data_IF_843075172923
#
_entry.id   IF_843075172923
#
_cell.length_a   1.000
_cell.length_b   1.000
_cell.length_c   1.000
_cell.angle_alpha   90.00
_cell.angle_beta   90.00
_cell.angle_gamma   90.00
#
_symmetry.space_group_name_H-M   'P 1'
#
loop_
_entity.id
_entity.type
_entity.pdbx_description
1 polymer ?
#
# COMPACT_ATOMS: atom_id res chain seq x y z
N UNK A 1 -0.70 11.71 6.36
CA UNK A 1 0.30 10.60 6.81
C UNK A 1 0.28 9.07 6.75
N UNK A 2 1.10 8.48 6.67
CA UNK A 2 1.43 6.78 7.03
C UNK A 2 1.95 6.27 8.12
N UNK A 3 1.52 4.95 8.51
CA UNK A 3 2.09 4.64 9.55
C UNK A 3 2.54 3.10 9.03
N UNK A 4 3.46 2.72 8.77
CA UNK A 4 4.11 1.29 8.26
C UNK A 4 5.59 1.08 8.57
N UNK A 5 5.57 0.18 7.48
CA UNK A 5 7.03 -0.69 7.85
C UNK A 5 7.76 0.20 6.53
N UNK A 6 8.94 0.68 6.35
CA UNK A 6 9.95 0.65 5.04
C UNK A 6 11.14 0.06 5.24
N UNK A 7 11.37 -1.00 4.43
CA UNK A 7 12.44 -1.64 4.22
C UNK A 7 13.19 -1.46 3.18
N UNK A 8 14.62 -1.92 2.77
CA UNK A 8 15.48 -2.07 2.05
C UNK A 8 15.65 -3.11 1.15
N UNK A 9 14.69 -3.09 -0.11
CA UNK A 9 14.64 -4.59 -1.12
C UNK A 9 15.63 -4.31 -1.93
N UNK A 10 16.54 -5.52 -2.17
CA UNK A 10 18.22 -5.43 -3.02
C UNK A 10 17.38 -6.83 -4.05
N UNK A 11 17.75 -6.42 -5.03
CA UNK A 11 17.24 -7.02 -6.74
C UNK A 11 18.42 -7.65 -7.35
N UNK A 12 18.48 -8.19 -8.10
CA UNK A 12 19.44 -8.74 -8.99
C UNK A 12 19.20 -8.14 -10.38
N UNK A 13 20.36 -7.09 -10.54
CA UNK A 13 20.37 -7.04 -11.83
C UNK A 13 19.66 -7.63 -12.80
N UNK A 14 18.86 -6.19 -13.55
CA UNK A 14 17.89 -7.21 -14.64
C UNK A 14 16.91 -8.34 -14.32
N UNK A 15 16.99 -9.33 -14.57
CA UNK A 15 15.66 -10.74 -14.67
C UNK A 15 17.31 -11.95 -13.56
N UNK A 16 18.63 -11.43 -12.97
CA UNK A 16 18.84 -12.09 -12.77
C UNK A 16 18.72 -13.29 -11.37
N UNK A 17 19.50 -13.91 -10.91
CA UNK A 17 18.91 -15.34 -9.68
C UNK A 17 19.77 -14.40 -8.47
N UNK A 18 19.36 -14.39 -7.08
CA UNK A 18 19.86 -14.01 -6.09
C UNK A 18 20.96 -14.83 -6.13
N UNK A 19 20.43 -15.95 -5.94
CA UNK A 19 21.98 -17.22 -5.84
C UNK A 19 23.10 -16.88 -6.78
N UNK A 20 22.99 -16.34 -7.50
CA UNK A 20 24.13 -16.27 -8.46
C UNK A 20 24.46 -14.32 -8.81
N UNK A 21 23.65 -13.89 -7.61
CA UNK A 21 23.98 -12.30 -8.04
C UNK A 21 25.73 -11.62 -7.26
N UNK A 22 26.09 -10.84 -8.48
CA UNK A 22 26.96 -10.23 -8.00
C UNK A 22 27.25 -8.71 -7.60
N UNK A 23 26.11 -8.31 -8.39
CA UNK A 23 25.37 -6.54 -8.10
C UNK A 23 24.01 -7.06 -7.73
N UNK A 24 23.45 -5.93 -6.60
CA UNK A 24 21.97 -5.96 -6.77
C UNK A 24 22.10 -4.41 -6.49
N UNK A 25 20.23 -3.75 -7.26
CA UNK A 25 20.45 -2.78 -7.24
C UNK A 25 19.31 -2.81 -5.22
N UNK A 26 19.60 -1.17 -5.12
CA UNK A 26 19.19 -0.70 -3.38
C UNK A 26 17.41 -0.22 -3.88
N UNK A 27 16.71 -0.80 -3.59
CA UNK A 27 15.14 0.07 -3.50
C UNK A 27 14.68 -0.03 -2.03
N UNK A 28 13.80 1.26 -1.90
CA UNK A 28 13.46 1.40 -0.86
C UNK A 28 11.54 1.41 -0.97
N UNK A 29 10.95 0.52 0.06
CA UNK A 29 9.79 0.18 0.05
C UNK A 29 9.05 -0.55 1.16
N UNK A 30 7.81 -0.01 1.42
CA UNK A 30 6.68 -0.68 2.36
C UNK A 30 5.68 -0.14 1.55
N UNK A 31 4.53 -1.17 1.74
CA UNK A 31 3.22 -0.32 1.11
C UNK A 31 2.09 0.92 1.59
N UNK A 32 2.19 1.20 2.56
CA UNK A 32 1.99 2.62 3.77
C UNK A 32 3.40 3.88 3.06
N UNK A 33 4.57 3.51 2.94
CA UNK A 33 5.53 4.32 2.61
C UNK A 33 5.87 4.32 1.21
N UNK A 34 5.21 3.73 0.18
CA UNK A 34 5.20 3.73 -1.21
C UNK A 34 4.08 5.00 -1.44
N UNK A 35 2.88 4.49 -1.01
CA UNK A 35 1.76 5.53 -0.97
C UNK A 35 1.88 6.73 -0.78
N UNK A 36 2.23 7.03 0.45
CA UNK A 36 2.86 8.68 0.83
C UNK A 36 3.83 9.16 0.28
N UNK A 37 4.83 8.38 -0.78
CA UNK A 37 5.91 8.56 -1.22
C UNK A 37 5.46 9.37 -2.24
N UNK A 38 4.31 8.49 -2.89
CA UNK A 38 3.91 9.06 -3.86
C UNK A 38 3.23 10.21 -4.45
N UNK A 39 2.65 10.27 -2.82
CA UNK A 39 1.59 11.74 -2.33
C UNK A 39 2.83 13.27 -2.58
N UNK A 40 3.78 12.66 -1.74
CA UNK A 40 4.64 13.94 -1.68
C UNK A 40 5.37 14.06 -3.12
N UNK A 41 5.06 13.65 -4.20
CA UNK A 41 5.80 13.50 -5.53
C UNK A 41 4.70 14.16 -6.37
N UNK A 42 3.89 13.94 -5.86
CA UNK A 42 2.50 15.16 -6.54
C UNK A 42 2.47 16.47 -5.64
N UNK A 43 3.22 16.83 -4.75
CA UNK A 43 3.20 18.24 -4.08
C UNK A 43 2.40 18.05 -2.91
N UNK A 44 1.74 17.18 -2.56
CA UNK A 44 0.84 17.30 -0.96
C UNK A 44 2.28 17.25 0.17
N UNK A 45 1.86 17.91 1.13
CA UNK A 45 2.34 17.77 2.49
C UNK A 45 2.20 16.25 2.96
N UNK A 46 3.44 15.74 3.15
CA UNK A 46 3.35 14.23 3.59
C UNK A 46 4.24 14.17 5.29
N UNK A 47 3.71 12.96 5.42
CA UNK A 47 5.24 12.62 6.76
C UNK A 47 4.33 10.81 6.64
N UNK A 48 5.78 10.31 7.20
CA UNK A 48 5.85 9.30 7.90
C UNK A 48 5.99 8.87 9.25
N UNK A 49 5.05 7.81 10.21
CA UNK A 49 5.07 7.25 11.09
C UNK A 49 5.72 6.00 11.04
N UNK A 50 6.75 5.52 11.59
CA UNK A 50 7.49 4.38 11.81
C UNK A 50 8.37 4.36 12.64
N UNK A 51 9.50 3.40 13.26
CA UNK A 51 10.54 3.52 13.89
C UNK A 51 11.54 2.97 12.96
N UNK A 52 12.92 3.19 13.12
CA UNK A 52 14.02 2.86 12.27
C UNK A 52 15.34 2.60 12.94
N UNK A 53 16.66 1.99 12.96
CA UNK A 53 17.69 2.24 13.65
C UNK A 53 18.43 2.90 13.48
N UNK A 54 18.96 3.71 14.08
CA UNK A 54 19.84 4.64 14.51
C UNK A 54 21.18 4.07 14.04
N UNK A 55 21.50 4.08 12.75
CA UNK A 55 22.11 3.64 11.98
C UNK A 55 22.21 4.23 10.32
N UNK A 56 23.39 3.87 9.15
CA UNK A 56 23.35 4.28 8.15
C UNK A 56 22.72 3.74 6.83
N UNK A 57 21.96 2.54 7.30
CA UNK A 57 20.77 2.00 6.50
C UNK A 57 19.32 2.19 7.02
N UNK A 58 19.05 3.25 8.57
CA UNK A 58 17.98 3.23 9.09
C UNK A 58 17.87 4.98 8.06
N UNK A 59 18.88 5.66 8.44
CA UNK A 59 19.56 7.08 7.07
C UNK A 59 19.06 6.91 5.57
N UNK A 60 19.63 5.60 4.85
CA UNK A 60 19.13 5.70 3.82
C UNK A 60 17.61 5.73 3.60
N UNK A 61 16.21 5.16 4.41
CA UNK A 61 15.08 5.40 4.50
C UNK A 61 14.91 6.52 4.54
N UNK A 62 15.37 7.75 5.75
CA UNK A 62 15.20 9.21 5.91
C UNK A 62 15.36 9.80 5.05
N UNK A 63 16.45 9.30 4.47
CA UNK A 63 17.18 10.43 3.25
C UNK A 63 16.06 10.16 1.89
N UNK A 64 15.89 9.19 1.52
CA UNK A 64 14.99 9.12 0.45
C UNK A 64 13.93 9.34 0.74
N UNK A 65 13.01 9.80 1.96
CA UNK A 65 11.87 10.26 2.17
C UNK A 65 12.22 11.66 2.10
N UNK A 66 13.55 12.25 2.75
CA UNK A 66 13.27 13.97 2.66
C UNK A 66 13.46 14.13 1.20
N UNK A 67 14.32 13.53 0.60
CA UNK A 67 14.73 13.79 -1.51
C UNK A 67 13.00 14.53 -1.75
N UNK A 68 12.08 13.71 -1.47
CA UNK A 68 10.42 14.59 -2.07
C UNK A 68 9.96 15.21 -0.98
N UNK A 69 10.91 15.79 0.22
CA UNK A 69 10.17 16.46 0.96
C UNK A 69 8.93 15.63 2.03
N UNK A 70 9.38 14.24 2.49
CA UNK A 70 8.38 13.93 3.36
C UNK A 70 8.89 14.33 4.43
N UNK A 71 8.07 14.36 5.59
CA UNK A 71 8.29 14.69 6.81
C UNK A 71 8.71 13.57 7.55
N UNK A 72 9.80 13.33 8.30
CA UNK A 72 9.92 12.45 8.90
C UNK A 72 10.23 12.58 10.57
N UNK A 73 9.52 13.19 10.76
CA UNK A 73 10.26 14.07 12.62
C UNK A 73 9.26 12.63 13.68
N UNK A 74 8.31 11.88 13.07
CA UNK A 74 7.30 11.03 13.79
C UNK A 74 8.30 9.29 13.55
N UNK A 75 9.45 9.36 12.71
CA UNK A 75 10.27 8.80 12.68
C UNK A 75 10.89 7.97 13.93
N UNK A 76 11.10 7.23 15.20
CA UNK A 76 11.53 6.82 16.01
C UNK A 76 12.74 6.58 15.52
N UNK A 77 13.98 6.38 16.31
CA UNK A 77 15.00 5.95 16.02
C UNK A 77 15.57 5.30 17.70
N UNK A 78 15.55 4.08 17.04
CA UNK A 78 15.72 3.04 17.96
C UNK A 78 17.76 3.10 17.91
N UNK A 79 17.81 2.92 19.21
CA UNK A 79 19.22 2.31 19.12
C UNK A 79 20.23 1.24 18.58
N UNK A 80 20.91 1.66 18.04
CA UNK A 80 21.79 0.27 17.15
C UNK A 80 22.97 -0.46 18.06
N UNK A 81 22.46 -1.58 18.25
CA UNK A 81 23.71 -2.22 19.35
C UNK A 81 24.91 -2.87 18.24
N UNK A 82 24.91 -2.39 17.27
CA UNK A 82 26.25 -2.75 16.07
C UNK A 82 26.15 -3.75 15.41
N UNK A 83 25.05 -4.93 15.76
CA UNK A 83 25.45 -6.22 15.15
C UNK A 83 23.46 -6.17 14.58
N UNK A 84 22.66 -5.59 15.39
CA UNK A 84 21.36 -6.18 14.92
C UNK A 84 20.40 -6.57 15.47
N UNK A 85 20.74 -7.20 16.88
CA UNK A 85 20.09 -8.26 17.63
C UNK A 85 18.36 -7.90 17.44
N UNK A 86 18.22 -6.52 18.19
CA UNK A 86 17.44 -5.99 18.71
C UNK A 86 16.72 -5.58 17.64
N UNK A 87 17.29 -4.26 17.11
CA UNK A 87 16.76 -3.04 16.33
C UNK A 87 17.86 -2.91 15.19
N UNK A 88 17.24 -3.41 13.64
CA UNK A 88 17.40 -3.35 12.37
C UNK A 88 16.58 -3.35 11.26
N UNK A 89 16.91 -2.75 10.27
CA UNK A 89 15.54 -2.25 8.85
C UNK A 89 15.31 -3.59 8.65
N UNK A 90 14.65 -4.04 8.07
CA UNK A 90 13.89 -5.00 7.59
C UNK A 90 14.31 -5.41 5.86
N UNK A 91 14.97 -6.02 5.46
CA UNK A 91 15.22 -6.70 4.30
C UNK A 91 13.91 -7.41 3.38
N UNK A 92 14.56 -7.13 2.39
CA UNK A 92 13.38 -7.85 1.13
C UNK A 92 14.41 -8.02 -0.45
N UNK A 93 14.34 -9.11 -0.24
CA UNK A 93 15.41 -9.55 -1.75
C UNK A 93 14.15 -10.05 -2.89
N UNK A 94 14.06 -9.91 -3.67
CA UNK A 94 13.15 -9.53 -4.74
C UNK A 94 13.80 -10.07 -6.57
N UNK A 95 13.60 -11.24 -6.71
CA UNK A 95 13.78 -11.38 -8.40
C UNK A 95 12.80 -11.10 -8.83
N UNK A 96 12.61 -10.25 -10.13
CA UNK A 96 12.06 -9.90 -10.56
C UNK A 96 11.55 -10.94 -11.96
N UNK A 97 10.48 -11.61 -12.08
CA UNK A 97 10.48 -12.39 -13.09
C UNK A 97 10.40 -11.85 -14.51
N UNK A 98 9.82 -13.27 -15.51
CA UNK A 98 10.29 -12.77 -16.98
C UNK A 98 9.78 -13.86 -17.60
N UNK A 99 8.95 -13.52 -18.73
CA UNK A 99 7.63 -14.32 -19.40
C UNK A 99 7.43 -16.02 -18.34
N UNK A 100 7.74 -17.00 -18.57
CA UNK A 100 6.97 -18.14 -17.70
C UNK A 100 7.91 -18.15 -16.04
N UNK A 101 8.69 -17.17 -16.14
CA UNK A 101 9.25 -17.82 -14.75
C UNK A 101 8.71 -16.42 -13.73
N UNK A 102 7.99 -17.00 -13.18
CA UNK A 102 7.36 -16.01 -11.70
C UNK A 102 8.13 -14.96 -11.00
N UNK A 103 8.07 -13.81 -10.63
CA UNK A 103 8.74 -13.39 -9.64
C UNK A 103 8.71 -13.63 -7.99
N UNK A 104 10.04 -13.91 -7.31
CA UNK A 104 9.97 -14.06 -5.95
C UNK A 104 10.47 -13.52 -4.98
N UNK A 105 10.02 -13.10 -3.81
CA UNK A 105 10.32 -12.53 -2.92
C UNK A 105 10.73 -12.96 -1.42
N UNK A 106 11.85 -13.08 -0.93
CA UNK A 106 12.14 -13.84 0.14
C UNK A 106 12.62 -12.10 1.09
N UNK A 107 11.71 -12.37 1.96
CA UNK A 107 11.77 -11.44 3.57
C UNK A 107 12.49 -12.03 4.83
N UNK A 108 13.25 -10.85 5.12
CA UNK A 108 14.48 -11.27 6.23
C UNK A 108 14.32 -9.61 7.16
N UNK A 109 12.90 -9.75 7.89
CA UNK A 109 12.35 -8.59 8.50
C UNK A 109 12.43 -8.53 10.00
N UNK A 110 12.30 -10.18 10.88
CA UNK A 110 12.88 -10.29 12.22
C UNK A 110 13.36 -9.25 12.87
N UNK A 111 12.68 -8.81 14.51
CA UNK A 111 13.81 -7.63 15.03
C UNK A 111 13.75 -6.53 13.85
N UNK A 112 13.08 -6.00 13.04
CA UNK A 112 12.89 -4.69 12.40
C UNK A 112 12.33 -4.24 13.93
N UNK A 113 12.93 -2.81 13.70
CA UNK A 113 12.51 -1.81 14.39
C UNK A 113 11.42 -1.21 14.51
N UNK A 114 10.92 -1.44 13.12
CA UNK A 114 9.57 -1.32 12.79
C UNK A 114 8.41 -2.17 13.69
N UNK A 115 8.64 -3.77 13.59
CA UNK A 115 8.44 -5.03 14.05
C UNK A 115 8.26 -4.87 15.86
N UNK A 116 9.44 -4.03 16.49
CA UNK A 116 9.69 -3.45 18.31
C UNK A 116 8.71 -2.59 18.54
N UNK A 117 8.16 -2.21 17.61
CA UNK A 117 7.15 -0.59 18.09
C UNK A 117 6.22 -1.37 19.32
N UNK A 118 5.68 -0.39 20.21
CA UNK A 118 5.07 -0.67 21.24
C UNK A 118 3.99 0.77 21.44
N UNK A 119 2.98 0.75 22.00
CA UNK A 119 2.03 1.52 22.66
C UNK A 119 2.18 2.39 23.61
N UNK A 120 2.27 3.93 23.11
CA UNK A 120 2.79 5.15 23.31
C UNK A 120 4.20 5.54 23.40
N UNK A 121 4.93 4.43 21.74
CA UNK A 121 6.41 5.38 21.21
C UNK A 121 5.81 6.74 20.54
N UNK A 122 4.70 6.39 20.20
CA UNK A 122 4.40 7.32 19.19
C UNK A 122 2.93 8.46 19.85
N UNK A 123 2.99 9.89 19.97
CA UNK A 123 1.85 10.52 20.18
C UNK A 123 0.77 10.92 19.31
N UNK A 124 0.38 10.15 19.16
CA UNK A 124 -1.20 10.34 18.35
C UNK A 124 -1.54 11.34 18.28
N UNK A 125 -2.53 11.36 19.85
CA UNK A 125 -3.00 12.56 19.80
C UNK A 125 -2.57 13.56 19.73
N UNK A 126 -1.04 14.01 19.54
CA UNK A 126 -0.49 15.08 19.11
C UNK A 126 -0.46 15.44 17.76
N UNK A 127 -0.25 14.53 17.50
CA UNK A 127 -0.38 14.08 15.51
C UNK A 127 -1.17 14.73 15.21
N UNK A 128 -2.62 14.11 15.24
CA UNK A 128 -4.03 14.84 14.85
C UNK A 128 -4.76 15.23 14.95
N UNK A 129 -4.27 16.15 16.59
CA UNK A 129 -5.20 17.67 16.86
C UNK A 129 -4.09 18.46 16.51
N UNK A 130 -2.63 18.75 16.37
CA UNK A 130 -2.14 19.68 16.74
C UNK A 130 -2.13 19.80 15.48
N UNK A 131 -1.60 18.89 14.44
CA UNK A 131 -0.69 19.45 12.98
C UNK A 131 -1.54 19.33 11.77
N UNK A 132 -2.85 19.09 12.49
CA UNK A 132 -3.71 19.43 11.24
C UNK A 132 -3.70 18.42 9.78
N UNK A 133 -3.57 16.78 10.36
CA UNK A 133 -3.45 15.77 9.57
C UNK A 133 -4.86 15.45 9.33
N UNK A 134 -4.96 15.43 7.81
CA UNK A 134 -6.57 15.39 6.76
C UNK A 134 -6.43 13.88 6.75
N UNK A 135 -5.43 12.98 6.58
CA UNK A 135 -5.20 11.54 6.01
C UNK A 135 -4.46 10.22 6.81
N UNK A 136 -4.57 9.58 7.51
CA UNK A 136 -4.20 8.35 7.62
C UNK A 136 -3.87 7.01 6.72
N UNK A 137 -2.81 6.80 6.51
CA UNK A 137 -2.85 5.69 5.75
C UNK A 137 -2.21 4.80 6.82
N UNK A 138 -2.78 3.19 6.41
CA UNK A 138 -1.78 2.47 6.96
C UNK A 138 -2.56 0.97 6.63
N UNK A 139 -2.03 -0.27 7.29
CA UNK A 139 -3.05 -1.61 6.67
C UNK A 139 -2.43 -2.86 7.39
N UNK A 140 -2.77 -3.71 7.10
CA UNK A 140 -2.84 -4.68 7.36
C UNK A 140 -1.09 -5.50 7.39
N UNK A 141 -0.71 -5.30 6.35
CA UNK A 141 1.12 -4.90 6.39
C UNK A 141 1.81 -5.45 8.04
N UNK A 142 1.78 -3.71 8.44
CA UNK A 142 2.15 -2.97 9.43
C UNK A 142 1.19 -3.73 10.29
N UNK A 143 0.05 -3.76 10.14
CA UNK A 143 -0.57 -4.58 11.74
C UNK A 143 -0.34 -5.55 11.91
N UNK A 144 0.12 -6.85 11.24
CA UNK A 144 0.52 -7.81 11.47
C UNK A 144 1.89 -8.37 11.83
N UNK A 145 2.73 -7.31 11.89
CA UNK A 145 4.55 -7.39 12.14
C UNK A 145 4.19 -8.39 13.85
N UNK A 146 3.79 -7.58 14.16
CA UNK A 146 3.90 -8.04 16.03
C UNK A 146 2.82 -7.93 17.04
N UNK A 147 2.47 -8.13 18.20
CA UNK A 147 1.31 -7.74 18.56
C UNK A 147 1.41 -6.13 19.49
N UNK A 148 2.94 -5.78 19.72
CA UNK A 148 3.52 -4.39 19.32
C UNK A 148 2.50 -3.60 18.11
N UNK A 149 3.08 -3.91 17.19
CA UNK A 149 2.32 -2.74 16.17
C UNK A 149 0.97 -3.10 16.04
N UNK A 150 0.23 -4.47 16.17
CA UNK A 150 -1.17 -4.37 16.31
C UNK A 150 -1.81 -3.56 17.44
N UNK A 151 -1.11 -3.30 18.21
CA UNK A 151 -1.88 -2.37 19.78
C UNK A 151 -1.25 -1.24 18.80
N UNK A 152 -0.42 -0.61 18.57
CA UNK A 152 -0.03 0.61 17.83
C UNK A 152 -0.92 1.16 16.23
N UNK A 153 -1.08 -0.01 15.78
CA UNK A 153 -2.32 0.41 14.81
C UNK A 153 -3.59 0.87 15.26
N UNK A 154 -4.35 0.20 16.21
CA UNK A 154 -5.41 0.53 16.82
C UNK A 154 -5.47 1.59 17.56
N UNK A 155 -4.40 2.20 18.03
CA UNK A 155 -4.30 3.44 18.70
C UNK A 155 -4.46 4.39 17.56
N UNK A 156 -3.47 4.30 16.28
CA UNK A 156 -3.41 5.54 15.69
C UNK A 156 -4.65 5.62 14.95
N UNK A 157 -5.48 3.92 14.52
CA UNK A 157 -6.64 4.49 14.06
C UNK A 157 -7.90 5.04 14.88
N UNK A 158 -8.23 4.74 15.99
CA UNK A 158 -8.77 5.67 16.89
C UNK A 158 -8.71 7.03 17.09
N UNK A 159 -7.37 7.42 17.69
CA UNK A 159 -6.76 8.59 17.58
C UNK A 159 -7.21 9.48 16.39
N UNK A 160 -6.81 8.72 15.03
CA UNK A 160 -6.72 9.72 14.03
C UNK A 160 -8.59 9.72 13.49
N UNK A 161 -9.42 8.95 13.72
CA UNK A 161 -11.18 9.16 13.41
C UNK A 161 -11.41 10.10 15.13
N UNK A 162 -10.58 9.96 16.08
CA UNK A 162 -11.31 10.70 17.38
C UNK A 162 -11.09 11.73 16.78
N UNK A 163 -10.09 12.60 15.94
CA UNK A 163 -10.21 13.99 15.47
C UNK A 163 -10.03 14.19 14.56
N UNK A 164 -11.05 13.38 13.60
CA UNK A 164 -11.74 13.63 12.30
C UNK A 164 -10.94 13.57 11.48
N UNK A 165 -9.67 12.99 11.21
CA UNK A 165 -9.09 12.73 10.39
C UNK A 165 -9.50 11.16 9.84
N UNK A 166 -9.52 11.27 8.53
CA UNK A 166 -9.62 10.57 7.16
C UNK A 166 -9.07 9.49 7.54
N UNK A 167 -9.46 7.94 7.80
CA UNK A 167 -8.35 6.79 7.81
C UNK A 167 -8.88 5.66 6.75
N UNK A 168 -7.62 5.66 6.17
CA UNK A 168 -7.54 3.99 4.98
C UNK A 168 -6.90 3.34 5.38
N UNK A 169 -7.15 2.30 5.03
CA UNK A 169 -6.64 0.83 5.55
C UNK A 169 -6.72 -0.24 4.16
N UNK A 170 -5.36 -0.41 3.97
CA UNK A 170 -5.12 -1.56 3.37
C UNK A 170 -5.10 -2.95 3.68
N UNK A 171 -6.38 -3.67 3.63
CA UNK A 171 -6.73 -4.94 3.80
C UNK A 171 -5.11 -6.00 3.62
N UNK A 172 -4.16 -5.78 2.74
CA UNK A 172 -3.15 -6.31 2.34
C UNK A 172 -2.90 -7.89 3.04
N UNK A 173 -3.49 -8.97 3.36
CA UNK A 173 -3.33 -10.15 3.68
C UNK A 173 -1.97 -10.46 3.43
N UNK A 174 -1.35 -11.17 4.59
CA UNK A 174 -0.47 -11.98 4.40
C UNK A 174 0.05 -13.11 4.89
N UNK A 175 -0.13 -14.44 4.62
CA UNK A 175 -0.03 -15.84 5.11
C UNK A 175 0.88 -16.12 5.70
N UNK A 176 1.83 -15.49 5.29
CA UNK A 176 3.44 -15.92 6.07
C UNK A 176 3.74 -14.89 7.25
N UNK A 177 2.52 -14.34 7.90
CA UNK A 177 2.66 -13.26 9.21
C UNK A 177 1.68 -13.68 10.02
N UNK A 178 0.43 -14.08 9.65
CA UNK A 178 -0.48 -14.32 10.42
C UNK A 178 -1.74 -15.56 9.77
N UNK A 179 -2.25 -15.70 10.36
CA UNK A 179 -3.55 -16.63 10.08
C UNK A 179 -4.75 -15.81 9.54
N UNK A 180 -5.64 -16.50 8.77
CA UNK A 180 -6.93 -15.73 8.60
C UNK A 180 -7.51 -15.54 10.23
N UNK A 181 -7.88 -16.53 10.73
CA UNK A 181 -8.61 -16.31 11.56
C UNK A 181 -7.89 -14.91 12.62
N UNK A 182 -6.65 -14.56 13.22
CA UNK A 182 -5.73 -13.58 13.57
C UNK A 182 -6.72 -12.17 12.72
N UNK A 183 -6.18 -12.23 11.09
CA UNK A 183 -6.35 -11.01 11.00
C UNK A 183 -8.19 -10.53 11.15
N UNK A 184 -8.66 -11.13 11.01
CA UNK A 184 -10.11 -11.40 11.26
C UNK A 184 -10.88 -10.59 13.05
N UNK A 185 -10.31 -11.15 13.52
CA UNK A 185 -10.51 -11.08 14.90
C UNK A 185 -9.22 -9.70 15.45
N UNK A 186 -8.36 -9.56 14.03
CA UNK A 186 -7.68 -8.33 14.86
C UNK A 186 -8.41 -7.01 13.75
N UNK A 187 -8.71 -7.23 12.65
CA UNK A 187 -9.43 -6.14 11.75
C UNK A 187 -10.65 -5.93 11.88
N UNK A 188 -11.50 -6.68 12.18
CA UNK A 188 -13.19 -6.39 12.19
C UNK A 188 -13.04 -5.30 13.37
N UNK A 189 -12.66 -5.45 14.41
CA UNK A 189 -13.15 -4.76 15.50
C UNK A 189 -12.32 -3.27 15.01
N UNK A 190 -11.39 -2.78 14.20
CA UNK A 190 -11.02 -1.83 13.55
C UNK A 190 -11.79 -0.66 12.77
N UNK A 191 -12.78 -1.99 12.08
CA UNK A 191 -13.51 -1.11 10.91
C UNK A 191 -14.13 -0.29 11.22
N UNK A 192 -14.56 -0.22 12.17
CA UNK A 192 -16.31 1.06 12.84
C UNK A 192 -15.09 2.35 12.63
N UNK A 193 -13.72 2.20 12.78
CA UNK A 193 -13.09 3.56 13.07
C UNK A 193 -12.45 3.77 11.07
N UNK A 194 -12.55 3.06 10.37
CA UNK A 194 -11.99 3.71 9.28
C UNK A 194 -12.93 4.08 7.98
N UNK A 195 -12.48 4.75 7.00
CA UNK A 195 -13.32 5.19 6.19
C UNK A 195 -13.16 4.76 4.64
N UNK A 196 -12.21 4.22 4.59
CA UNK A 196 -11.92 3.91 3.13
C UNK A 196 -10.88 2.30 3.56
N UNK A 197 -11.76 1.29 3.30
CA UNK A 197 -10.94 -0.29 3.03
C UNK A 197 -10.46 -0.17 1.12
N UNK A 198 -9.08 -0.68 1.61
CA UNK A 198 -8.21 -1.12 0.01
C UNK A 198 -8.34 -3.01 0.33
N UNK A 199 -8.75 -3.54 -0.84
CA UNK A 199 -7.83 -4.83 -1.08
C UNK A 199 -8.50 -5.24 -2.06
N UNK A 200 -8.05 -6.74 -2.39
CA UNK A 200 -9.10 -7.44 -3.26
C UNK A 200 -9.56 -8.69 -3.08
N UNK A 201 -10.13 -9.14 -3.48
CA UNK A 201 -11.27 -10.56 -3.24
C UNK A 201 -11.10 -11.27 -1.93
N UNK A 202 -9.65 -12.07 -2.02
CA UNK A 202 -8.77 -12.87 -1.11
C UNK A 202 -7.90 -11.68 0.13
N UNK A 203 -7.99 -10.64 0.14
CA UNK A 203 -8.26 -9.69 1.30
C UNK A 203 -9.57 -9.45 2.09
N UNK A 204 -10.39 -9.32 0.90
CA UNK A 204 -11.90 -9.75 2.19
C UNK A 204 -11.94 -11.07 2.57
N UNK A 205 -11.72 -12.02 1.68
CA UNK A 205 -11.93 -13.68 2.82
C UNK A 205 -11.48 -13.35 3.72
N UNK A 206 -10.00 -13.23 3.70
CA UNK A 206 -9.19 -13.48 4.67
C UNK A 206 -9.10 -12.82 5.95
N UNK A 207 -9.33 -11.37 5.30
CA UNK A 207 -9.02 -10.41 6.86
C UNK A 207 -10.86 -10.07 7.27
N UNK A 208 -11.65 -10.03 6.61
CA UNK A 208 -12.82 -9.83 7.04
C UNK A 208 -14.03 -10.81 6.82
N UNK A 209 -13.41 -11.87 6.19
CA UNK A 209 -14.18 -13.03 6.89
C UNK A 209 -15.66 -13.17 5.74
N UNK A 210 -15.32 -12.49 4.04
CA UNK A 210 -16.62 -12.24 3.42
C UNK A 210 -16.23 -13.47 2.20
N UNK A 211 -16.99 -14.53 2.48
CA UNK A 211 -16.96 -15.28 1.05
C UNK A 211 -17.69 -14.68 -0.17
N UNK A 212 -16.54 -14.96 -1.29
CA UNK A 212 -17.02 -14.56 -2.51
C UNK A 212 -17.97 -16.09 -3.04
N UNK A 213 -18.54 -15.94 -3.51
CA UNK A 213 -19.97 -16.37 -4.41
C UNK A 213 -19.28 -16.81 -5.70
N UNK A 214 -19.04 -18.54 -6.28
CA UNK A 214 -18.52 -17.81 -7.30
C UNK A 214 -17.36 -18.05 -7.97
N UNK A 215 -16.20 -17.91 -6.98
CA UNK A 215 -14.95 -18.40 -7.26
C UNK A 215 -14.47 -19.56 -8.16
N UNK A 216 -14.35 -19.96 -9.27
CA UNK A 216 -13.99 -21.07 -10.12
C UNK A 216 -12.31 -20.81 -9.62
N UNK A 217 -11.89 -21.49 -8.67
CA UNK A 217 -10.09 -21.50 -8.07
C UNK A 217 -8.98 -21.32 -9.24
N UNK A 218 -9.86 -22.21 -10.59
CA UNK A 218 -9.33 -22.59 -11.94
C UNK A 218 -9.04 -21.54 -13.36
N UNK A 219 -10.28 -20.60 -12.88
CA UNK A 219 -10.31 -19.58 -14.31
C UNK A 219 -9.57 -18.47 -13.75
N UNK A 220 -8.76 -17.85 -12.85
CA UNK A 220 -8.10 -16.91 -12.79
C UNK A 220 -8.40 -15.36 -13.16
N UNK A 221 -10.06 -15.18 -13.53
CA UNK A 221 -10.57 -14.42 -14.04
C UNK A 221 -11.15 -13.70 -13.30
N UNK A 222 -11.20 -12.64 -12.56
CA UNK A 222 -11.91 -11.88 -11.87
C UNK A 222 -13.15 -11.57 -12.55
N UNK A 223 -14.57 -11.78 -12.15
CA UNK A 223 -16.03 -11.35 -12.22
C UNK A 223 -16.09 -9.89 -11.46
N UNK A 224 -16.12 -8.66 -11.57
CA UNK A 224 -16.26 -7.53 -11.42
C UNK A 224 -17.55 -7.65 -10.63
N UNK A 225 -18.65 -8.71 -11.04
CA UNK A 225 -19.95 -8.88 -10.42
C UNK A 225 -20.10 -9.22 -8.98
N UNK A 226 -19.04 -9.85 -8.70
CA UNK A 226 -18.82 -11.28 -7.61
C UNK A 226 -18.61 -10.27 -6.51
N UNK A 227 -17.26 -9.21 -6.89
CA UNK A 227 -16.52 -8.13 -5.81
C UNK A 227 -17.80 -7.55 -5.58
N UNK A 228 -18.65 -6.58 -6.71
CA UNK A 228 -19.53 -5.37 -6.36
C UNK A 228 -20.78 -6.37 -5.31
N UNK A 229 -20.85 -7.22 -5.06
CA UNK A 229 -21.66 -8.73 -4.59
C UNK A 229 -21.70 -8.33 -2.94
N UNK A 230 -19.97 -8.65 -2.77
CA UNK A 230 -18.88 -8.69 -1.43
C UNK A 230 -19.19 -7.49 -1.23
N UNK A 231 -18.79 -6.62 -1.48
CA UNK A 231 -18.74 -4.65 -0.79
C UNK A 231 -19.97 -4.58 -0.71
N UNK A 232 -21.12 -4.72 -1.82
CA UNK A 232 -22.19 -4.10 -1.27
C UNK A 232 -22.63 -4.75 0.17
N UNK A 233 -22.43 -6.13 0.81
CA UNK A 233 -22.56 -6.67 1.58
C UNK A 233 -21.18 -6.28 2.73
N UNK A 234 -20.51 -6.05 2.71
CA UNK A 234 -19.54 -5.18 3.41
C UNK A 234 -20.00 -3.77 3.89
N UNK A 235 -20.79 -2.99 2.71
CA UNK A 235 -20.83 -1.67 2.78
C UNK A 235 -22.24 -2.01 3.75
N UNK A 236 -22.98 -2.42 3.78
CA UNK A 236 -24.57 -2.49 4.77
C UNK A 236 -23.36 -3.22 6.22
N UNK A 237 -23.03 -3.86 6.53
CA UNK A 237 -22.58 -4.25 7.65
C UNK A 237 -21.82 -3.12 8.44
N UNK A 238 -20.59 -2.58 7.41
CA UNK A 238 -20.08 -1.13 8.12
C UNK A 238 -20.41 0.11 7.31
N UNK A 239 -21.67 0.85 7.57
CA UNK A 239 -22.17 1.94 6.70
C UNK A 239 -21.36 3.17 7.04
N UNK A 240 -20.20 3.33 8.30
CA UNK A 240 -19.28 3.80 8.32
C UNK A 240 -17.84 4.19 7.04
N UNK A 241 -18.30 3.15 6.17
CA UNK A 241 -17.12 2.83 4.60
C UNK A 241 -17.86 4.11 3.98
N UNK A 242 -16.63 5.35 3.75
CA UNK A 242 -17.00 6.13 2.90
C UNK A 242 -16.33 5.54 1.54
N UNK A 243 -15.08 4.56 1.36
CA UNK A 243 -15.27 4.27 0.05
C UNK A 243 -14.40 2.85 0.16
N UNK A 244 -14.75 1.65 -0.89
CA UNK A 244 -14.00 0.14 -0.73
C UNK A 244 -13.37 0.40 -2.55
N UNK A 245 -12.32 0.73 -2.46
CA UNK A 245 -11.45 0.43 -3.63
C UNK A 245 -10.67 -1.42 -3.83
N UNK A 246 -10.93 -1.82 -4.82
CA UNK A 246 -9.90 -2.73 -5.49
C UNK A 246 -9.33 -2.65 -6.77
N UNK A 247 -8.43 -3.22 -6.94
CA UNK A 247 -7.57 -3.39 -8.39
C UNK A 247 -7.80 -4.97 -9.08
N UNK A 248 -8.33 -4.71 -10.20
CA UNK A 248 -8.50 -5.67 -11.03
C UNK A 248 -7.30 -6.30 -11.72
N UNK A 249 -6.97 -7.45 -11.54
CA UNK A 249 -5.76 -7.72 -12.12
C UNK A 249 -5.70 -9.37 -12.16
N UNK A 250 -5.35 -9.49 -14.12
CA UNK A 250 -5.40 -10.88 -14.60
C UNK A 250 -3.92 -10.51 -15.33
N UNK A 251 -3.33 -12.19 -14.86
CA UNK A 251 -2.21 -12.05 -15.19
C UNK A 251 -1.86 -12.61 -16.77
N UNK A 252 -1.71 -12.28 -17.50
CA UNK A 252 -1.16 -13.15 -18.71
C UNK A 252 0.27 -13.87 -18.66
N UNK A 253 0.99 -13.20 -17.91
CA UNK A 253 2.51 -13.67 -18.01
C UNK A 253 3.33 -13.29 -16.76
N UNK A 254 4.45 -13.56 -16.63
CA UNK A 254 5.30 -12.99 -15.19
C UNK A 254 5.53 -11.63 -15.97
N UNK A 255 6.05 -11.14 -17.51
CA UNK A 255 5.73 -9.69 -17.57
C UNK A 255 4.74 -8.98 -18.31
N UNK A 256 3.51 -9.17 -18.36
CA UNK A 256 2.41 -8.64 -19.03
C UNK A 256 1.16 -9.26 -17.94
N UNK A 257 0.19 -8.08 -17.81
CA UNK A 257 -0.92 -8.26 -17.12
C UNK A 257 -2.33 -7.69 -17.80
N UNK A 258 -3.13 -7.88 -17.52
CA UNK A 258 -4.55 -6.81 -17.69
C UNK A 258 -4.67 -5.81 -16.25
N UNK A 259 -5.04 -5.06 -16.82
CA UNK A 259 -5.32 -3.91 -15.13
C UNK A 259 -6.25 -2.87 -15.36
N UNK A 260 -6.88 -2.64 -14.34
CA UNK A 260 -8.21 -1.88 -13.72
C UNK A 260 -8.33 -1.68 -12.58
N UNK A 261 -9.29 -1.35 -11.97
CA UNK A 261 -9.79 -0.77 -10.62
C UNK A 261 -11.49 -0.42 -10.48
N UNK A 262 -11.88 -1.13 -9.42
CA UNK A 262 -13.41 -0.59 -9.24
C UNK A 262 -13.30 0.03 -7.79
N UNK A 263 -13.98 1.15 -7.45
CA UNK A 263 -14.39 1.72 -6.35
C UNK A 263 -15.79 1.95 -5.41
N UNK A 264 -16.20 1.45 -4.31
CA UNK A 264 -17.80 1.60 -4.19
C UNK A 264 -17.51 2.96 -3.74
N UNK A 265 -18.58 3.92 -4.05
CA UNK A 265 -18.54 5.26 -3.06
C UNK A 265 -20.14 5.46 -2.16
N UNK A 266 -19.76 4.58 -0.62
CA UNK A 266 -20.45 4.94 0.22
C UNK A 266 -21.68 5.82 -0.01
N UNK A 267 -21.98 7.30 -0.12
CA UNK A 267 -22.28 8.04 0.25
C UNK A 267 -23.73 7.95 -0.74
N UNK A 268 -23.46 7.46 -2.12
CA UNK A 268 -24.45 7.07 -3.22
C UNK A 268 -24.66 5.40 -3.39
N UNK A 269 -23.69 5.09 -2.53
CA UNK A 269 -24.00 2.98 -3.07
C UNK A 269 -23.10 2.96 -4.24
N UNK A 270 -22.91 3.95 -5.39
CA UNK A 270 -22.75 3.72 -6.57
C UNK A 270 -20.88 2.60 -6.64
N UNK A 271 -21.09 2.31 -7.74
CA UNK A 271 -19.29 1.86 -8.64
C UNK A 271 -19.45 2.25 -9.70
N UNK A 272 -17.47 3.03 -9.27
CA UNK A 272 -16.82 3.39 -10.33
C UNK A 272 -15.76 2.55 -11.11
N UNK A 273 -16.00 2.51 -12.42
CA UNK A 273 -14.91 1.94 -12.69
C UNK A 273 -13.61 2.52 -13.60
N UNK A 274 -12.17 1.98 -12.99
CA UNK A 274 -11.36 2.86 -13.91
C UNK A 274 -11.43 2.68 -15.14
N UNK A 275 -9.78 2.76 -15.90
CA UNK A 275 -9.81 2.87 -17.45
C UNK A 275 -9.42 1.56 -17.04
N UNK A 276 -9.19 0.75 -18.33
CA UNK A 276 -8.81 -0.86 -18.42
C UNK A 276 -7.48 -0.45 -19.64
N UNK A 277 -6.28 -0.98 -19.29
CA UNK A 277 -5.18 -1.33 -19.68
C UNK A 277 -5.22 -3.03 -19.95
N UNK A 278 -4.92 -3.17 -21.21
CA UNK A 278 -4.82 -4.38 -21.52
C UNK A 278 -3.70 -4.64 -21.94
N UNK A 279 -2.66 -6.19 -21.68
CA UNK A 279 -1.50 -6.68 -22.34
C UNK A 279 -0.65 -5.16 -21.87
N UNK A 280 -0.66 -4.66 -20.15
CA UNK A 280 0.15 -3.64 -20.05
C UNK A 280 1.34 -4.92 -19.74
N UNK A 281 2.48 -4.01 -20.08
CA UNK A 281 4.01 -4.49 -20.00
C UNK A 281 4.50 -3.72 -18.81
N UNK A 282 5.14 -5.18 -17.94
CA UNK A 282 5.68 -5.02 -16.93
C UNK A 282 7.26 -5.12 -16.41
N UNK A 283 7.44 -4.12 -15.67
CA UNK A 283 9.30 -4.14 -15.38
C UNK A 283 9.33 -4.38 -14.09
N UNK A 284 8.70 -4.17 -13.31
CA UNK A 284 8.30 -4.97 -12.25
C UNK A 284 6.72 -4.67 -11.25
N UNK A 285 6.67 -5.77 -10.83
CA UNK A 285 5.17 -6.07 -10.08
C UNK A 285 4.57 -5.28 -8.55
N UNK A 286 6.15 -4.54 -7.95
CA UNK A 286 5.52 -4.42 -6.66
C UNK A 286 5.23 -2.55 -6.66
N UNK A 287 4.44 -2.13 -5.90
CA UNK A 287 3.75 -0.47 -6.00
C UNK A 287 2.29 -0.90 -6.82
N UNK A 288 1.63 -1.52 -7.62
CA UNK A 288 0.62 -0.85 -8.05
C UNK A 288 -0.26 -0.97 -7.43
N UNK A 289 -0.18 -1.70 -6.20
CA UNK A 289 -1.40 -1.50 -5.38
C UNK A 289 -1.15 -0.16 -4.37
N UNK A 290 -0.10 0.10 -4.17
CA UNK A 290 0.18 1.65 -3.56
C UNK A 290 0.08 2.69 -4.52
N UNK A 291 0.20 2.23 -5.86
CA UNK A 291 -0.01 3.36 -6.54
C UNK A 291 -1.29 3.62 -7.07
N UNK A 292 -2.64 2.68 -6.69
CA UNK A 292 -3.92 2.78 -7.30
C UNK A 292 -4.57 3.49 -5.70
N UNK A 293 -3.68 3.08 -4.54
CA UNK A 293 -3.84 4.33 -2.96
C UNK A 293 -3.42 5.31 -3.16
N UNK A 294 -2.57 5.67 -3.45
CA UNK A 294 -2.50 7.17 -3.44
C UNK A 294 -2.52 8.06 -4.63
N UNK A 295 -3.30 7.24 -5.62
CA UNK A 295 -3.95 8.54 -7.11
C UNK A 295 -5.20 8.63 -6.47
N UNK A 296 -6.04 7.81 -5.82
CA UNK A 296 -7.16 7.89 -5.58
C UNK A 296 -7.81 8.84 -4.20
N UNK A 297 -6.47 8.41 -3.31
CA UNK A 297 -6.15 9.45 -1.91
C UNK A 297 -5.96 11.04 -2.63
N UNK A 298 -4.81 11.39 -3.30
CA UNK A 298 -4.38 12.13 -4.49
C UNK A 298 -6.32 12.99 -4.58
N UNK A 299 -7.23 12.23 -5.46
CA UNK A 299 -7.80 12.76 -6.21
C UNK A 299 -9.35 13.09 -4.86
N UNK A 300 -9.39 12.18 -4.10
CA UNK A 300 -10.36 12.74 -2.61
C UNK A 300 -9.64 14.17 -1.96
N UNK A 301 -8.24 14.09 -1.67
CA UNK A 301 -7.72 15.43 -1.08
C UNK A 301 -7.93 16.60 -1.71
N UNK A 302 -8.02 16.61 -3.30
CA UNK A 302 -8.18 17.80 -4.12
C UNK A 302 -9.64 18.09 -4.75
N UNK A 303 -10.76 16.94 -3.83
CA UNK A 303 -11.91 17.72 -4.63
C UNK A 303 -12.65 16.72 -5.52
N UNK A 304 -11.65 15.90 -6.56
CA UNK A 304 -12.09 15.19 -7.57
C UNK A 304 -13.65 13.76 -7.11
N UNK A 305 -14.33 14.24 -8.04
CA UNK A 305 -15.26 12.80 -8.46
C UNK A 305 -15.08 11.96 -8.15
N UNK A 306 -15.44 10.47 -7.57
CA UNK A 306 -15.32 9.18 -7.45
C UNK A 306 -14.76 8.35 -8.49
N UNK A 307 -15.56 8.69 -9.74
CA UNK A 307 -14.92 8.51 -11.05
C UNK A 307 -13.44 8.97 -11.39
N UNK A 308 -13.06 10.00 -11.55
CA UNK A 308 -12.14 10.84 -11.44
C UNK A 308 -11.13 10.19 -10.31
N UNK A 309 -11.06 10.31 -9.05
CA UNK A 309 -10.20 9.43 -8.24
C UNK A 309 -10.15 8.00 -8.85
N UNK A 310 -11.32 6.97 -9.18
CA UNK A 310 -10.11 5.79 -9.64
C UNK A 310 -9.90 5.52 -10.78
N UNK A 311 -9.86 6.99 -11.45
CA UNK A 311 -9.34 6.93 -12.69
C UNK A 311 -7.53 7.03 -12.36
N UNK A 312 -7.16 7.73 -11.84
CA UNK A 312 -5.93 8.60 -11.13
C UNK A 312 -5.35 7.72 -10.55
N UNK A 313 -6.06 6.91 -9.53
CA UNK A 313 -5.76 5.46 -8.85
C UNK A 313 -5.00 4.45 -9.90
N UNK A 314 -5.90 3.98 -10.68
CA UNK A 314 -6.14 3.06 -11.97
C UNK A 314 -4.78 3.24 -12.82
N UNK A 315 -4.93 4.74 -13.52
CA UNK A 315 -3.58 5.05 -14.26
C UNK A 315 -2.14 5.22 -13.40
N UNK A 316 -2.30 5.72 -11.98
CA UNK A 316 -0.54 5.63 -11.10
C UNK A 316 -0.62 4.18 -11.29
N UNK A 317 -1.29 3.37 -10.86
CA UNK A 317 -0.95 2.05 -10.60
C UNK A 317 -0.58 1.21 -11.83
N UNK A 318 -0.82 1.60 -13.09
CA UNK A 318 -0.25 0.92 -14.27
C UNK A 318 0.99 1.74 -14.41
N UNK A 319 0.66 2.74 -14.24
CA UNK A 319 2.63 3.25 -14.55
C UNK A 319 3.59 3.40 -13.79
N UNK A 320 3.17 2.26 -12.22
CA UNK A 320 4.47 2.03 -11.62
C UNK A 320 4.67 0.74 -11.62
N UNK A 321 3.98 0.00 -12.63
CA UNK A 321 4.09 -1.34 -13.07
C UNK A 321 5.69 -1.12 -14.26
N UNK A 322 5.48 -0.03 -14.82
CA UNK A 322 6.39 0.31 -15.97
C UNK A 322 7.87 0.68 -15.54
N UNK A 323 8.20 0.88 -14.53
CA UNK A 323 9.29 1.09 -13.67
C UNK A 323 9.64 0.64 -13.10
N UNK A 324 11.59 0.01 -12.51
CA UNK A 324 11.57 -0.63 -11.66
C UNK A 324 11.73 -0.14 -10.15
N UNK A 325 11.95 -0.73 -9.24
CA UNK A 325 11.39 -0.31 -7.69
C UNK A 325 9.81 -0.38 -7.22
N UNK A 326 9.94 0.30 -6.05
CA UNK A 326 9.02 0.23 -4.96
C UNK A 326 8.49 1.62 -5.10
N UNK A 327 8.58 2.53 -4.96
CA UNK A 327 8.33 4.18 -4.72
C UNK A 327 7.79 4.74 -6.15
N UNK A 328 7.35 5.58 -6.21
CA UNK A 328 6.84 6.30 -7.31
C UNK A 328 7.96 7.33 -8.26
N UNK A 329 8.02 7.15 -9.48
CA UNK A 329 8.71 8.33 -9.85
C UNK A 329 8.30 9.17 -10.51
N UNK A 330 7.25 9.02 -10.66
CA UNK A 330 5.82 9.81 -11.89
C UNK A 330 5.93 11.35 -10.76
N UNK A 331 4.93 11.96 -12.01
CA UNK A 331 4.62 13.42 -11.32
C UNK A 331 2.95 12.81 -11.43
N UNK A 332 2.21 14.12 -11.11
CA UNK A 332 1.39 14.37 -11.10
C UNK A 332 0.52 14.83 -12.57
N UNK A 333 0.84 15.47 -13.04
CA UNK A 333 0.71 15.69 -14.62
C UNK A 333 1.01 14.29 -15.74
N UNK A 334 1.85 13.45 -15.36
CA UNK A 334 1.81 12.47 -16.01
C UNK A 334 0.86 11.57 -15.82
N UNK A 335 0.45 11.56 -14.57
CA UNK A 335 -0.71 10.15 -13.96
C UNK A 335 -2.25 10.66 -14.51
N UNK A 336 -2.14 12.08 -14.21
CA UNK A 336 -3.62 13.04 -15.03
C UNK A 336 -3.65 12.44 -16.62
N UNK A 337 -2.76 12.59 -17.13
CA UNK A 337 -2.40 12.42 -18.84
C UNK A 337 -3.39 11.27 -18.93
N UNK A 338 -2.76 10.27 -17.99
CA UNK A 338 -2.98 8.41 -18.39
C UNK A 338 -4.07 8.44 -17.93
N UNK A 339 -4.71 9.21 -16.57
CA UNK A 339 -6.44 8.58 -16.23
C UNK A 339 -7.12 9.74 -17.16
N UNK A 340 -6.61 10.72 -17.89
CA UNK A 340 -7.46 11.14 -19.02
C UNK A 340 -7.14 10.55 -20.67
N UNK A 341 -6.47 9.24 -20.57
CA UNK A 341 -6.70 8.26 -21.76
C UNK A 341 -5.44 9.17 -23.03
N UNK A 342 -4.36 9.79 -22.54
CA UNK A 342 -3.38 9.90 -23.13
C UNK A 342 -2.88 8.90 -23.00
N UNK A 343 -2.13 8.53 -24.84
CA UNK A 343 -1.47 7.97 -25.12
C UNK A 343 -0.29 7.33 -25.04
N UNK A 344 0.90 7.22 -25.46
CA UNK A 344 2.29 6.70 -24.99
C UNK A 344 2.92 7.58 -26.21
N UNK A 345 2.08 8.37 -26.77
CA UNK A 345 3.09 9.47 -27.59
C UNK A 345 4.63 10.36 -27.05
N UNK A 346 5.34 10.59 -28.05
CA UNK A 346 6.56 11.54 -27.43
C UNK A 346 5.73 12.46 -26.83
N UNK A 347 6.32 12.70 -25.82
CA UNK A 347 5.90 14.46 -25.04
C UNK A 347 7.21 15.32 -25.65
N UNK A 348 6.68 16.84 -26.21
CA UNK A 348 7.60 17.56 -26.41
C UNK A 348 7.93 18.79 -25.96
#
# INVERSE_FOLDING_TARGET
MSLGECMIRLSPLGHGRIEFAKLMDVWLGGGEFNATYALARYGLRTGFISALPDNALGRIILNHARAVGMDVSEVKLDKYDGVGRENRVGLNFTEVGVGPRASVTMYDRGHSSTMNMKPGDIDFKRIFNERGVRWLHTGGIFTCLSEGTRQVAAEAIKAAHEAGTIVSYDLNFRSKLWSSKQAIETTKPLVPYIDCLIGNEEDFQQVLGYEVEGLDEKLGKLDPSNFKKMVTRVAKDYPNLKVIGTTLREVVSASVNNWSAILYWGETGEFFQGPQFDNLTIEDRVGGGDGFASGFMYGFLNGYTPQEAVNLGTAHGALLQSTRGDTSEFTIDEVLRVAGGGGARIIR
#
